data_IF_642611016364
#
_entry.id   IF_642611016364
#
_cell.length_a   1.000
_cell.length_b   1.000
_cell.length_c   1.000
_cell.angle_alpha   90.00
_cell.angle_beta   90.00
_cell.angle_gamma   90.00
#
_symmetry.space_group_name_H-M   'P 1'
#
loop_
_entity.id
_entity.type
_entity.pdbx_description
1 polymer ?
#
# COMPACT_ATOMS: atom_id res chain seq x y z
N UNK A 1 7.44 -6.73 28.07
CA UNK A 1 7.18 -7.93 27.40
C UNK A 1 5.77 -7.84 26.91
N UNK A 2 5.72 -8.82 25.88
CA UNK A 2 4.45 -9.19 24.62
C UNK A 2 3.59 -9.48 26.10
N UNK A 3 2.40 -8.72 25.74
CA UNK A 3 1.23 -8.56 26.49
C UNK A 3 0.41 -9.28 25.38
N UNK A 4 -1.33 -9.80 25.80
CA UNK A 4 -2.16 -10.36 25.44
C UNK A 4 -3.45 -8.93 25.22
N UNK A 5 -3.27 -8.08 25.44
CA UNK A 5 -4.00 -6.69 24.67
C UNK A 5 -4.63 -6.29 23.69
N UNK A 6 -6.19 -6.99 23.81
CA UNK A 6 -6.76 -6.83 22.35
C UNK A 6 -6.99 -5.58 22.10
N UNK A 7 -6.63 -5.39 21.09
CA UNK A 7 -6.72 -4.14 19.78
C UNK A 7 -7.36 -4.53 18.92
N UNK A 8 -7.76 -5.64 18.34
CA UNK A 8 -9.11 -5.91 17.65
C UNK A 8 -9.32 -7.30 17.58
N UNK A 9 -10.84 -7.25 17.11
CA UNK A 9 -11.45 -8.58 17.18
C UNK A 9 -10.79 -9.82 16.23
N UNK A 10 -10.86 -10.71 16.38
CA UNK A 10 -10.53 -11.92 15.07
C UNK A 10 -9.65 -11.73 14.23
N UNK A 11 -8.59 -10.86 14.72
CA UNK A 11 -7.26 -10.25 13.33
C UNK A 11 -6.00 -10.76 14.37
N UNK A 12 -5.55 -11.39 13.52
CA UNK A 12 -3.96 -12.33 13.87
C UNK A 12 -3.35 -11.14 13.75
N UNK A 13 -2.38 -11.24 14.46
CA UNK A 13 -1.34 -9.88 14.65
C UNK A 13 -0.60 -9.24 15.39
N UNK A 14 -0.08 -8.73 15.83
CA UNK A 14 0.62 -7.97 16.85
C UNK A 14 1.23 -5.97 16.41
N UNK A 15 1.16 -5.76 17.97
CA UNK A 15 1.47 -4.53 18.08
C UNK A 15 2.44 -4.20 18.46
N UNK A 16 3.51 -3.10 17.87
CA UNK A 16 4.76 -2.73 18.87
C UNK A 16 4.05 -1.06 18.94
N UNK A 17 4.58 -0.69 20.08
CA UNK A 17 4.45 1.08 20.56
C UNK A 17 5.75 1.04 21.20
N UNK A 18 6.39 2.11 20.66
CA UNK A 18 7.56 2.76 20.72
C UNK A 18 7.16 4.18 21.07
N UNK A 19 7.88 4.85 22.40
CA UNK A 19 7.32 6.13 23.29
C UNK A 19 8.62 6.24 23.68
N UNK A 20 9.53 7.65 23.71
CA UNK A 20 9.79 8.10 24.88
C UNK A 20 9.83 8.21 25.99
N UNK A 21 10.65 7.78 26.97
CA UNK A 21 10.28 7.77 28.33
C UNK A 21 10.98 8.48 29.24
N UNK A 22 10.97 9.64 30.51
CA UNK A 22 11.95 9.39 31.24
C UNK A 22 11.89 8.68 32.63
N UNK A 23 12.86 8.83 33.15
CA UNK A 23 12.80 7.87 34.53
C UNK A 23 11.76 7.89 35.46
N UNK A 24 11.17 9.15 35.36
CA UNK A 24 9.86 8.80 35.94
C UNK A 24 8.55 8.04 35.94
N UNK A 25 8.54 8.14 34.36
CA UNK A 25 7.46 7.53 33.62
C UNK A 25 8.10 6.00 33.87
N UNK A 26 9.35 5.83 33.48
CA UNK A 26 9.68 4.27 33.21
C UNK A 26 9.11 3.57 35.21
N UNK A 27 9.58 4.23 35.93
CA UNK A 27 9.09 3.85 37.56
C UNK A 27 7.31 3.60 37.59
N UNK A 28 6.71 4.71 37.06
CA UNK A 28 5.23 4.32 37.01
C UNK A 28 4.98 3.21 35.63
N UNK A 29 5.71 2.94 35.02
CA UNK A 29 5.56 1.27 33.82
C UNK A 29 5.92 0.37 34.84
N UNK A 30 6.92 0.18 35.39
CA UNK A 30 6.95 -0.76 36.21
C UNK A 30 6.21 -1.01 37.77
N UNK A 31 5.38 -0.33 38.20
CA UNK A 31 4.60 -0.17 39.29
C UNK A 31 3.88 -1.33 39.22
N UNK A 32 3.30 -1.90 40.25
CA UNK A 32 2.26 -2.75 40.31
C UNK A 32 0.83 -2.08 39.90
N UNK A 33 0.47 -2.73 39.25
CA UNK A 33 -1.37 -2.49 38.76
C UNK A 33 -1.97 -3.49 39.09
N UNK A 34 -3.49 -3.38 39.56
CA UNK A 34 -4.38 -4.61 39.89
C UNK A 34 -5.07 -5.46 38.90
N UNK A 35 -4.71 -4.83 37.16
CA UNK A 35 -4.98 -5.16 36.46
C UNK A 35 -4.60 -6.35 35.99
N UNK A 36 -5.15 -7.57 35.88
CA UNK A 36 -4.62 -9.05 35.39
C UNK A 36 -3.95 -8.99 33.89
N UNK A 37 -4.30 -8.24 33.03
CA UNK A 37 -3.96 -7.88 31.33
C UNK A 37 -2.78 -7.30 31.43
N UNK A 38 -1.86 -6.32 32.49
CA UNK A 38 -1.14 -5.80 32.05
C UNK A 38 0.30 -6.54 33.09
N UNK A 39 1.53 -7.11 32.07
CA UNK A 39 2.18 -7.97 32.46
C UNK A 39 3.00 -7.07 32.93
N UNK A 40 3.32 -5.97 33.30
CA UNK A 40 4.60 -5.34 34.12
C UNK A 40 5.58 -5.09 32.74
N UNK A 41 6.14 -4.81 33.08
CA UNK A 41 7.82 -4.00 31.84
C UNK A 41 8.85 -4.55 32.68
N UNK A 42 9.57 -5.75 31.71
CA UNK A 42 10.53 -6.23 31.95
C UNK A 42 12.22 -4.85 32.25
N UNK A 43 13.24 -5.71 33.06
CA UNK A 43 14.23 -4.78 33.33
C UNK A 43 14.87 -4.27 31.88
N UNK A 44 15.24 -3.13 31.49
CA UNK A 44 15.65 -2.16 30.23
C UNK A 44 17.09 -2.86 30.30
N UNK A 45 17.77 -3.44 29.42
CA UNK A 45 18.77 -3.90 29.55
C UNK A 45 19.63 -3.25 28.24
N UNK A 46 21.11 -2.93 28.23
CA UNK A 46 21.38 -1.97 27.14
C UNK A 46 21.68 -2.58 25.86
N UNK A 47 20.94 -1.28 25.15
CA UNK A 47 20.86 -2.36 23.39
C UNK A 47 21.84 -2.61 23.14
N UNK A 48 22.26 -3.82 22.76
CA UNK A 48 22.75 -4.58 21.70
C UNK A 48 22.97 -3.57 20.00
N UNK A 49 23.41 -2.63 19.67
CA UNK A 49 23.27 -2.36 18.78
C UNK A 49 24.06 -3.26 17.42
N UNK A 50 23.06 -4.66 16.67
CA UNK A 50 23.86 -4.97 15.63
C UNK A 50 24.00 -4.30 14.33
N UNK A 51 25.15 -4.53 13.88
CA UNK A 51 25.53 -4.23 12.46
C UNK A 51 24.58 -4.77 11.58
N UNK A 52 24.23 -3.96 10.69
CA UNK A 52 22.88 -4.69 9.48
C UNK A 52 23.71 -5.30 8.87
N UNK A 53 23.11 -6.37 8.31
CA UNK A 53 23.82 -7.89 7.56
C UNK A 53 24.70 -7.08 6.66
N UNK A 54 25.53 -7.67 5.53
CA UNK A 54 25.73 -7.12 4.27
C UNK A 54 24.24 -7.61 3.33
N UNK A 55 24.41 -6.30 2.73
CA UNK A 55 23.50 -6.13 1.85
C UNK A 55 22.08 -5.26 1.95
N UNK A 56 22.44 -5.15 3.02
CA UNK A 56 21.03 -4.66 3.83
C UNK A 56 20.90 -2.68 4.02
N UNK A 57 22.28 -2.58 3.01
CA UNK A 57 22.40 -1.09 2.87
C UNK A 57 21.87 -0.33 2.28
N UNK A 58 20.80 0.62 2.94
CA UNK A 58 19.50 1.25 2.10
C UNK A 58 20.46 1.98 0.72
N UNK A 59 20.22 1.43 -0.55
CA UNK A 59 20.71 2.05 -1.44
C UNK A 59 19.45 3.44 -1.86
N UNK A 60 20.08 4.83 -1.94
CA UNK A 60 19.57 5.80 -2.04
C UNK A 60 19.53 6.14 -3.17
N UNK A 61 18.33 6.20 -3.82
CA UNK A 61 18.70 6.60 -5.70
C UNK A 61 19.20 8.19 -5.64
N UNK A 62 19.64 8.29 -7.01
CA UNK A 62 20.68 9.42 -7.19
C UNK A 62 19.06 9.96 -8.01
N UNK A 63 18.78 11.49 -7.51
CA UNK A 63 18.13 12.27 -7.71
C UNK A 63 18.52 12.58 -9.69
N UNK A 64 17.36 12.52 -10.45
CA UNK A 64 17.47 12.89 -11.59
C UNK A 64 16.47 13.59 -12.41
N UNK A 65 16.45 14.45 -13.41
CA UNK A 65 15.60 14.92 -13.99
C UNK A 65 14.85 14.85 -15.17
N UNK A 66 13.93 14.50 -15.51
CA UNK A 66 13.29 13.74 -16.85
C UNK A 66 11.67 14.44 -16.95
N UNK A 67 11.32 15.30 -17.61
CA UNK A 67 10.00 16.62 -17.88
C UNK A 67 9.24 15.79 -18.05
N UNK A 68 9.70 14.80 -18.85
CA UNK A 68 8.04 13.56 -19.07
C UNK A 68 7.35 12.87 -18.45
N UNK A 69 8.87 12.25 -18.22
CA UNK A 69 8.42 11.61 -16.49
C UNK A 69 7.75 12.16 -14.75
N UNK A 70 8.41 13.26 -14.65
CA UNK A 70 7.82 14.41 -14.11
C UNK A 70 6.64 14.82 -14.19
N UNK A 71 6.16 14.96 -15.25
CA UNK A 71 4.34 15.12 -15.83
C UNK A 71 3.46 13.73 -15.82
N UNK A 72 4.09 12.91 -15.68
CA UNK A 72 3.76 11.58 -15.67
C UNK A 72 2.46 11.05 -14.07
N UNK A 73 4.39 11.44 -13.39
CA UNK A 73 4.18 10.71 -12.15
C UNK A 73 3.22 11.81 -11.34
N UNK A 74 3.41 13.27 -11.54
CA UNK A 74 2.47 13.93 -11.57
C UNK A 74 0.94 14.04 -11.50
N UNK A 75 0.65 13.91 -12.76
CA UNK A 75 -0.60 13.39 -12.93
C UNK A 75 -1.34 12.38 -12.65
N UNK A 76 -0.46 11.35 -12.07
CA UNK A 76 -1.32 10.10 -11.68
C UNK A 76 -1.46 10.55 -10.15
N UNK A 77 -0.70 11.10 -9.06
CA UNK A 77 -0.88 11.45 -8.19
C UNK A 77 -1.87 12.47 -8.09
N UNK A 78 -2.24 13.80 -9.24
CA UNK A 78 -3.23 14.18 -9.11
C UNK A 78 -4.73 13.51 -9.45
N UNK A 79 -4.49 12.59 -10.16
CA UNK A 79 -6.05 11.73 -10.33
C UNK A 79 -6.18 11.20 -8.76
N UNK A 80 -5.38 10.52 -8.03
CA UNK A 80 -5.50 10.11 -7.01
C UNK A 80 -5.98 11.44 -5.60
N UNK A 81 -5.45 12.16 -5.67
CA UNK A 81 -5.78 13.11 -5.05
C UNK A 81 -7.29 13.69 -4.97
N UNK A 82 -7.77 14.18 -6.50
CA UNK A 82 -8.94 14.37 -6.43
C UNK A 82 -10.02 13.46 -6.37
N UNK A 83 -9.51 12.22 -6.62
CA UNK A 83 -10.63 10.94 -6.19
C UNK A 83 -10.56 10.49 -4.86
N UNK A 84 -10.02 11.73 -3.65
CA UNK A 84 -10.02 10.90 -2.07
C UNK A 84 -11.43 11.14 -1.64
N UNK A 85 -12.33 11.92 -2.13
CA UNK A 85 -13.81 11.81 -1.13
C UNK A 85 -14.19 11.09 -1.61
N UNK A 86 -14.83 10.77 -2.90
CA UNK A 86 -15.02 9.36 -3.58
C UNK A 86 -15.01 8.17 -3.28
N UNK A 87 -13.71 8.07 -2.95
CA UNK A 87 -13.06 6.76 -2.40
C UNK A 87 -13.01 6.37 -0.62
N UNK A 88 -13.07 7.61 -0.34
CA UNK A 88 -13.41 7.70 0.85
C UNK A 88 -14.98 7.31 1.27
N UNK A 89 -15.53 7.81 0.39
CA UNK A 89 -17.21 7.80 0.76
C UNK A 89 -17.69 6.19 0.28
N UNK A 90 -17.11 5.52 -0.78
CA UNK A 90 -16.83 4.09 -1.53
C UNK A 90 -16.09 3.01 -0.17
N UNK A 91 -14.84 3.83 0.47
CA UNK A 91 -14.84 2.88 1.86
C UNK A 91 -15.23 2.82 2.57
N UNK A 92 -16.13 3.90 3.28
CA UNK A 92 -17.16 3.98 4.48
C UNK A 92 -18.30 3.11 4.12
N UNK A 93 -18.33 2.31 3.68
CA UNK A 93 -19.50 1.57 3.30
C UNK A 93 -19.29 0.04 3.34
N UNK A 94 -17.63 -0.12 2.85
CA UNK A 94 -17.12 -1.55 3.06
C UNK A 94 -15.73 -1.30 4.31
N UNK A 95 -15.55 0.00 4.32
CA UNK A 95 -13.88 -0.32 5.25
C UNK A 95 -14.43 0.69 6.87
N UNK A 96 -13.81 1.62 6.88
CA UNK A 96 -13.55 2.75 8.04
C UNK A 96 -13.88 3.96 7.23
N UNK A 97 -13.37 4.11 6.43
CA UNK A 97 -13.63 5.73 4.76
C UNK A 97 -12.22 5.92 5.15
N UNK A 98 -11.14 5.72 4.81
CA UNK A 98 -9.71 6.30 4.80
C UNK A 98 -9.46 5.65 3.98
N UNK A 99 -9.25 4.98 2.51
CA UNK A 99 -9.32 4.47 1.09
C UNK A 99 -8.30 6.10 0.52
N UNK A 100 -9.21 7.11 0.71
CA UNK A 100 -8.96 7.76 -0.30
C UNK A 100 -7.83 8.45 0.24
N UNK A 101 -7.96 9.07 1.63
CA UNK A 101 -7.01 9.65 2.40
C UNK A 101 -5.82 8.86 2.19
N UNK A 102 -5.50 7.73 2.57
CA UNK A 102 -4.53 7.21 2.54
C UNK A 102 -3.65 7.44 0.87
N UNK A 103 -4.13 7.35 -0.40
CA UNK A 103 -3.90 7.47 -1.23
C UNK A 103 -3.66 8.69 -1.54
N UNK A 104 -4.45 9.46 -1.34
CA UNK A 104 -4.14 10.69 -1.33
C UNK A 104 -2.86 11.45 -0.85
N UNK A 105 -2.66 11.08 0.17
CA UNK A 105 -1.88 11.13 1.27
C UNK A 105 -0.44 10.74 0.51
N UNK A 106 -0.41 9.50 0.13
CA UNK A 106 1.20 8.76 -0.43
C UNK A 106 1.27 9.67 -1.85
N UNK A 107 0.63 9.91 -2.75
CA UNK A 107 0.63 11.02 -3.44
C UNK A 107 1.05 12.44 -3.03
N UNK A 108 0.49 12.59 -2.68
CA UNK A 108 1.02 14.08 -1.93
C UNK A 108 2.50 14.10 -1.63
N UNK A 109 2.99 13.26 -0.84
CA UNK A 109 4.34 12.31 -0.61
C UNK A 109 5.25 12.41 -1.40
N UNK A 110 4.79 11.71 -2.76
CA UNK A 110 5.22 11.11 -3.92
C UNK A 110 5.61 12.86 -4.49
N UNK A 111 4.67 13.56 -4.45
CA UNK A 111 4.82 15.30 -5.52
C UNK A 111 5.91 15.96 -4.56
N UNK A 112 5.66 15.81 -3.70
CA UNK A 112 6.99 16.49 -2.17
C UNK A 112 8.27 15.85 -2.60
N UNK A 113 8.29 14.71 -3.44
CA UNK A 113 9.27 14.12 -3.20
C UNK A 113 9.91 14.15 -4.54
N UNK A 114 9.31 14.66 -5.67
CA UNK A 114 9.53 14.36 -7.04
C UNK A 114 11.07 14.97 -7.46
N UNK A 115 11.50 15.42 -6.82
CA UNK A 115 12.33 16.73 -6.96
C UNK A 115 13.99 15.49 -6.49
N UNK A 116 13.97 14.67 -5.63
CA UNK A 116 14.61 13.54 -5.11
C UNK A 116 14.53 12.33 -5.83
N UNK A 117 13.77 12.42 -7.14
CA UNK A 117 13.39 10.80 -7.28
C UNK A 117 14.38 10.90 -8.52
N UNK A 118 14.71 9.28 -9.05
CA UNK A 118 15.18 8.93 -10.08
C UNK A 118 14.25 9.36 -11.43
N UNK A 119 14.08 10.42 -11.69
CA UNK A 119 13.06 10.21 -12.99
C UNK A 119 13.98 9.47 -14.68
N UNK A 120 15.07 9.88 -14.42
CA UNK A 120 15.50 9.73 -16.13
C UNK A 120 15.71 8.08 -15.82
N UNK A 121 15.81 7.21 -15.02
CA UNK A 121 15.46 5.90 -14.61
C UNK A 121 14.75 5.27 -13.84
N UNK A 122 13.68 4.67 -15.24
CA UNK A 122 12.49 3.86 -14.80
C UNK A 122 12.98 3.09 -13.63
N UNK A 123 13.98 2.31 -13.95
CA UNK A 123 13.83 1.08 -12.77
C UNK A 123 14.24 1.48 -11.48
N UNK A 124 15.40 2.58 -11.45
CA UNK A 124 15.28 2.88 -10.14
C UNK A 124 14.15 3.82 -9.48
N UNK A 125 13.31 4.64 -10.76
CA UNK A 125 12.28 5.20 -10.15
C UNK A 125 11.03 4.47 -9.37
N UNK A 126 10.58 3.28 -10.08
CA UNK A 126 10.07 2.13 -9.59
C UNK A 126 10.08 1.50 -7.92
N UNK A 127 11.58 1.25 -7.70
CA UNK A 127 12.53 0.99 -5.95
C UNK A 127 12.21 2.70 -5.61
N UNK A 128 12.53 3.66 -5.92
CA UNK A 128 12.27 5.33 -4.85
C UNK A 128 10.53 5.20 -4.68
N UNK A 129 9.86 4.57 -5.45
CA UNK A 129 8.32 5.23 -5.12
C UNK A 129 7.64 4.01 -4.22
N UNK A 130 8.60 2.55 -4.26
CA UNK A 130 8.37 1.78 -3.24
C UNK A 130 9.05 2.04 -1.79
N UNK A 131 9.71 2.33 -2.20
CA UNK A 131 10.86 3.21 -0.60
C UNK A 131 9.54 4.42 -0.46
N UNK A 132 9.53 5.60 -0.79
CA UNK A 132 8.92 6.13 -0.20
C UNK A 132 7.75 6.11 0.10
N UNK A 133 6.47 4.98 -0.66
CA UNK A 133 5.26 4.72 -0.42
C UNK A 133 5.30 3.51 1.31
N UNK A 134 6.06 3.10 0.98
CA UNK A 134 6.97 2.00 2.60
C UNK A 134 6.74 3.02 3.97
N UNK A 135 7.44 4.32 3.45
CA UNK A 135 7.06 5.35 4.42
C UNK A 135 6.19 6.49 4.84
N UNK A 136 5.69 6.69 3.88
CA UNK A 136 4.51 7.68 3.84
C UNK A 136 3.00 7.14 3.86
N UNK A 137 3.05 6.02 3.86
CA UNK A 137 1.57 5.08 3.45
C UNK A 137 1.49 4.69 4.29
N UNK A 138 -0.25 5.05 5.61
CA UNK A 138 0.15 3.43 6.35
C UNK A 138 -0.91 2.31 5.81
N UNK A 139 -1.16 1.24 6.55
CA UNK A 139 -1.98 0.05 6.71
C UNK A 139 -1.29 -1.12 5.78
N UNK A 140 -2.03 -2.42 5.56
CA UNK A 140 -1.99 -3.69 4.82
C UNK A 140 -1.43 -2.66 3.56
N UNK A 141 -2.25 -2.04 2.74
CA UNK A 141 -2.01 -1.28 1.13
C UNK A 141 -0.98 -0.47 0.66
N UNK A 142 -0.41 0.38 1.80
CA UNK A 142 1.00 0.81 1.76
C UNK A 142 1.73 0.00 1.62
N UNK A 143 2.45 -1.25 2.21
CA UNK A 143 3.30 -2.25 2.74
C UNK A 143 3.37 -2.59 1.35
N UNK A 144 1.90 -3.35 1.00
CA UNK A 144 1.38 -4.05 -0.29
C UNK A 144 1.77 -3.50 -1.41
N UNK A 145 1.65 -2.09 -1.67
CA UNK A 145 2.09 -1.11 -2.82
C UNK A 145 3.36 -1.00 -2.79
N UNK A 146 4.16 -1.16 -1.67
CA UNK A 146 5.78 -0.27 -1.72
C UNK A 146 6.62 -1.93 -2.23
N UNK A 147 5.89 -3.04 -1.90
CA UNK A 147 6.36 -4.16 -2.29
C UNK A 147 6.06 -4.67 -4.06
N UNK A 148 4.70 -4.08 -4.37
CA UNK A 148 4.58 -3.89 -6.09
C UNK A 148 6.03 -2.94 -6.47
N UNK A 149 6.08 -1.96 -5.98
CA UNK A 149 6.59 -1.36 -6.85
C UNK A 149 8.39 -1.71 -6.52
N UNK A 150 8.70 -2.34 -5.34
CA UNK A 150 10.09 -2.42 -5.21
C UNK A 150 9.86 -4.01 -6.16
N UNK A 151 9.40 -5.04 -6.62
CA UNK A 151 9.62 -5.98 -7.30
C UNK A 151 9.29 -5.70 -8.67
N UNK A 152 8.50 -4.80 -8.96
CA UNK A 152 8.67 -4.33 -10.11
C UNK A 152 10.52 -3.43 -11.16
N UNK A 153 10.43 -2.81 -9.80
CA UNK A 153 12.00 -2.14 -10.22
C UNK A 153 13.09 -3.45 -10.32
N UNK A 154 12.45 -4.23 -9.27
CA UNK A 154 13.61 -5.27 -9.70
C UNK A 154 13.75 -6.28 -10.72
N UNK A 155 12.41 -6.33 -11.45
CA UNK A 155 11.64 -7.04 -12.45
C UNK A 155 12.64 -6.26 -13.80
N UNK A 156 12.39 -4.87 -14.15
CA UNK A 156 12.90 -4.03 -14.60
C UNK A 156 14.65 -4.20 -14.87
N UNK A 157 15.30 -3.95 -13.62
CA UNK A 157 16.54 -3.93 -13.23
C UNK A 157 17.29 -5.46 -13.94
N UNK A 158 16.43 -6.36 -13.84
CA UNK A 158 16.60 -7.97 -14.33
C UNK A 158 16.46 -7.89 -16.07
N UNK A 159 16.22 -6.84 -16.73
CA UNK A 159 15.88 -6.68 -18.03
C UNK A 159 14.70 -7.05 -18.82
N UNK A 160 13.21 -7.21 -17.80
CA UNK A 160 12.18 -7.26 -18.28
C UNK A 160 11.71 -6.24 -18.69
N UNK A 161 10.92 -6.25 -20.05
CA UNK A 161 9.96 -5.25 -20.47
C UNK A 161 8.94 -4.50 -19.38
N UNK A 162 8.67 -3.20 -19.46
CA UNK A 162 8.15 -2.64 -17.90
C UNK A 162 7.01 -2.95 -17.85
N UNK A 163 5.51 -3.64 -18.64
CA UNK A 163 4.67 -4.39 -18.45
C UNK A 163 4.89 -5.83 -17.63
N UNK A 164 5.92 -6.22 -18.68
CA UNK A 164 6.34 -7.95 -17.20
C UNK A 164 7.31 -7.31 -16.39
N UNK A 165 7.44 -6.00 -16.04
CA UNK A 165 8.25 -6.28 -14.87
C UNK A 165 7.12 -5.81 -13.77
N UNK A 166 5.75 -4.89 -14.46
CA UNK A 166 4.70 -4.40 -13.31
C UNK A 166 4.16 -5.86 -12.79
N UNK A 167 3.92 -6.61 -13.84
CA UNK A 167 3.03 -8.45 -13.54
C UNK A 167 3.99 -8.90 -12.33
N UNK A 168 5.36 -8.60 -12.59
CA UNK A 168 6.14 -9.12 -11.51
C UNK A 168 6.13 -8.96 -9.88
N UNK A 169 5.75 -7.33 -10.44
CA UNK A 169 5.20 -6.65 -8.93
C UNK A 169 4.03 -7.28 -8.33
N UNK A 170 2.49 -7.70 -8.93
CA UNK A 170 1.94 -7.37 -8.83
C UNK A 170 1.85 -9.44 -8.51
N UNK A 171 2.50 -10.26 -9.05
CA UNK A 171 2.86 -11.18 -8.68
C UNK A 171 3.44 -11.05 -7.25
N UNK A 172 4.51 -10.57 -6.94
CA UNK A 172 4.60 -10.34 -5.82
C UNK A 172 3.68 -10.21 -4.75
N UNK A 173 3.43 -9.17 -4.63
CA UNK A 173 2.46 -8.35 -3.90
C UNK A 173 1.01 -9.42 -3.77
N UNK A 174 0.37 -10.12 -4.44
CA UNK A 174 -0.29 -11.40 -4.40
C UNK A 174 0.38 -12.30 -3.80
N UNK A 175 1.62 -12.77 -3.53
CA UNK A 175 2.44 -13.47 -2.86
C UNK A 175 2.12 -13.55 -1.26
N UNK A 176 2.55 -12.09 -0.75
CA UNK A 176 2.64 -12.01 0.32
C UNK A 176 1.58 -11.34 0.94
N UNK A 177 0.83 -10.46 -0.02
CA UNK A 177 -0.60 -10.50 0.63
C UNK A 177 -1.70 -11.24 0.61
N UNK A 178 -1.48 -12.56 -0.42
CA UNK A 178 -2.51 -13.59 -0.01
C UNK A 178 -3.84 -12.92 -1.39
N UNK A 179 -4.00 -12.02 -1.97
CA UNK A 179 -5.42 -11.74 -2.45
C UNK A 179 -5.34 -11.69 -4.11
N UNK A 180 -6.39 -12.46 -4.50
CA UNK A 180 -6.42 -13.13 -5.74
C UNK A 180 -7.66 -12.34 -6.64
N UNK A 181 -7.73 -12.68 -8.11
CA UNK A 181 -9.14 -12.09 -8.66
C UNK A 181 -9.91 -12.71 -7.85
N UNK A 182 -11.38 -12.18 -7.42
CA UNK A 182 -12.48 -12.66 -7.17
C UNK A 182 -12.44 -12.49 -5.25
N UNK A 183 -11.55 -11.43 -4.88
CA UNK A 183 -11.29 -11.33 -3.22
C UNK A 183 -11.54 -10.23 -2.90
N UNK A 184 -11.89 -9.30 -4.51
CA UNK A 184 -12.78 -7.91 -3.39
C UNK A 184 -11.69 -6.99 -3.23
N UNK A 185 -10.40 -6.76 -4.14
CA UNK A 185 -9.61 -5.86 -3.80
C UNK A 185 -9.03 -5.54 -5.05
N UNK A 186 -8.51 -4.34 -4.81
CA UNK A 186 -7.40 -3.60 -5.99
C UNK A 186 -6.82 -4.43 -7.29
N UNK A 187 -6.53 -5.69 -6.90
CA UNK A 187 -6.09 -6.95 -8.02
C UNK A 187 -7.29 -7.09 -8.46
N UNK A 188 -8.44 -7.12 -8.42
CA UNK A 188 -9.39 -7.39 -9.09
C UNK A 188 -9.57 -6.29 -10.27
N UNK A 189 -8.94 -4.97 -10.33
CA UNK A 189 -9.06 -4.21 -11.47
C UNK A 189 -7.26 -3.92 -12.18
N UNK A 190 -6.41 -4.33 -11.06
CA UNK A 190 -5.02 -4.15 -11.63
C UNK A 190 -4.43 -5.19 -12.58
N UNK A 191 -4.67 -6.38 -12.18
CA UNK A 191 -4.39 -7.88 -12.84
C UNK A 191 -5.05 -7.79 -14.30
N UNK A 192 -6.36 -7.85 -14.68
CA UNK A 192 -6.30 -7.66 -16.07
C UNK A 192 -6.10 -6.62 -16.71
N UNK A 193 -6.28 -5.17 -15.92
CA UNK A 193 -5.39 -3.81 -16.76
C UNK A 193 -4.10 -4.03 -16.98
N UNK A 194 -3.20 -4.66 -16.82
CA UNK A 194 -1.46 -5.55 -16.42
C UNK A 194 -1.70 -6.25 -17.95
N UNK A 195 -2.29 -7.09 -18.11
CA UNK A 195 -2.78 -7.94 -19.05
C UNK A 195 -3.15 -7.18 -20.56
N UNK A 196 -4.38 -6.67 -20.19
CA UNK A 196 -4.60 -5.66 -21.44
C UNK A 196 -3.44 -4.88 -21.85
N UNK A 197 -2.59 -4.25 -21.12
CA UNK A 197 -1.58 -3.24 -21.71
C UNK A 197 -0.70 -3.23 -22.78
N UNK A 198 -0.74 -4.98 -22.64
CA UNK A 198 0.06 -5.64 -23.89
C UNK A 198 -0.43 -5.32 -25.42
N UNK A 199 -2.30 -4.69 -25.35
CA UNK A 199 -2.81 -4.14 -26.51
C UNK A 199 -2.93 -3.08 -26.52
N UNK A 200 -2.92 -2.05 -25.64
CA UNK A 200 -3.20 -0.49 -25.34
C UNK A 200 -3.48 -0.28 -24.40
N UNK A 201 -3.28 1.24 -24.03
CA UNK A 201 -3.47 1.75 -22.68
C UNK A 201 -5.29 2.10 -22.75
N UNK A 202 -5.65 2.36 -23.47
CA UNK A 202 -7.57 2.39 -23.60
C UNK A 202 -7.77 0.90 -23.52
N UNK A 203 -7.20 -0.42 -23.42
CA UNK A 203 -7.57 -1.61 -23.90
C UNK A 203 -7.56 -1.90 -22.38
N UNK A 204 -6.40 -1.50 -21.38
CA UNK A 204 -6.19 -1.56 -20.03
C UNK A 204 -6.63 -1.23 -19.18
N UNK A 205 -7.31 0.31 -19.64
CA UNK A 205 -8.44 1.14 -19.13
C UNK A 205 -9.73 0.24 -18.91
N UNK A 206 -10.62 0.46 -20.32
CA UNK A 206 -11.63 -0.87 -20.36
C UNK A 206 -11.27 -1.87 -18.86
N UNK A 207 -10.33 -3.05 -19.04
CA UNK A 207 -10.11 -3.89 -18.18
C UNK A 207 -10.37 -3.75 -16.95
N UNK A 208 -9.39 -2.37 -16.59
CA UNK A 208 -9.34 -1.49 -15.25
C UNK A 208 -11.16 -1.60 -14.83
N UNK A 209 -11.94 -0.83 -15.50
CA UNK A 209 -13.27 -0.45 -15.23
C UNK A 209 -14.15 -1.95 -14.94
N UNK A 210 -14.11 -2.34 -16.15
CA UNK A 210 -14.35 -3.90 -15.49
C UNK A 210 -14.35 -4.76 -14.40
N UNK A 211 -12.86 -4.58 -14.21
CA UNK A 211 -12.37 -5.39 -12.85
C UNK A 211 -12.95 -4.47 -11.39
N UNK A 212 -12.80 -3.63 -11.67
CA UNK A 212 -13.51 -2.40 -10.89
C UNK A 212 -15.43 -3.03 -10.15
N UNK A 213 -16.10 -2.76 -11.55
CA UNK A 213 -17.42 -3.10 -11.76
C UNK A 213 -17.91 -4.54 -11.00
N UNK A 214 -16.60 -5.42 -11.46
CA UNK A 214 -17.23 -6.76 -10.96
C UNK A 214 -17.07 -7.04 -9.78
N UNK A 215 -16.15 -6.16 -8.73
CA UNK A 215 -16.26 -6.10 -7.43
C UNK A 215 -17.09 -5.88 -6.74
N UNK A 216 -18.21 -4.87 -7.83
CA UNK A 216 -19.94 -4.31 -6.89
C UNK A 216 -20.97 -5.97 -6.98
N UNK A 217 -20.19 -6.62 -7.91
CA UNK A 217 -20.84 -8.08 -7.86
C UNK A 217 -20.83 -9.23 -6.74
N UNK A 218 -19.64 -9.04 -5.88
CA UNK A 218 -18.63 -9.77 -4.43
C UNK A 218 -19.47 -9.57 -3.72
N UNK A 219 -19.78 -10.49 -3.12
CA UNK A 219 -20.49 -10.24 -1.85
C UNK A 219 -19.84 -10.91 -0.69
N UNK A 220 -18.70 -11.20 -0.72
CA UNK A 220 -17.92 -11.31 0.21
C UNK A 220 -16.58 -10.83 -0.40
N UNK A 221 -15.44 -10.06 0.64
CA UNK A 221 -14.21 -9.87 0.73
C UNK A 221 -13.52 -11.14 1.19
N UNK A 222 -12.50 -11.22 1.18
CA UNK A 222 -11.52 -12.36 1.41
C UNK A 222 -10.30 -11.86 2.07
N UNK A 223 -10.01 -10.11 1.48
CA UNK A 223 -8.95 -9.51 1.88
C UNK A 223 -9.09 -8.00 2.36
N UNK A 224 -8.00 -7.46 3.20
CA UNK A 224 -8.45 -6.13 3.97
C UNK A 224 -9.70 -6.18 4.86
N UNK A 225 -9.93 -4.86 5.30
CA UNK A 225 -11.00 -4.78 6.53
C UNK A 225 -12.73 -5.58 5.93
N UNK A 226 -13.03 -4.93 4.85
CA UNK A 226 -13.89 -5.68 4.04
C UNK A 226 -14.25 -7.23 4.32
N UNK A 227 -13.34 -7.79 4.56
CA UNK A 227 -13.64 -9.76 5.06
C UNK A 227 -14.23 -9.62 6.00
N UNK A 228 -14.76 -8.43 6.99
CA UNK A 228 -15.06 -8.45 8.08
C UNK A 228 -16.80 -7.79 8.44
N UNK A 229 -17.03 -7.41 6.89
CA UNK A 229 -18.14 -6.41 6.39
C UNK A 229 -19.05 -7.48 5.84
N UNK A 230 -20.44 -7.69 6.20
CA UNK A 230 -21.53 -8.13 5.74
C UNK A 230 -21.70 -8.67 4.46
N UNK A 231 -22.30 -9.28 3.75
CA UNK A 231 -22.57 -9.83 2.42
C UNK A 231 -23.33 -8.56 1.64
N UNK A 232 -24.66 -8.32 2.64
CA UNK A 232 -25.77 -6.98 2.10
C UNK A 232 -25.05 -5.32 2.11
N UNK A 233 -23.96 -5.00 3.03
CA UNK A 233 -23.16 -3.68 3.00
C UNK A 233 -22.24 -3.97 1.40
N UNK A 234 -22.02 -5.27 1.34
CA UNK A 234 -20.72 -5.02 0.05
C UNK A 234 -21.40 -4.66 -1.16
N UNK A 235 -22.62 -5.81 -1.43
CA UNK A 235 -23.52 -5.58 -2.76
C UNK A 235 -23.60 -4.15 -2.95
N UNK A 236 -23.53 -4.43 -4.50
CA UNK A 236 -23.37 -3.61 -5.17
C UNK A 236 -22.51 -1.88 -4.91
N UNK A 237 -21.51 -2.04 -4.42
CA UNK A 237 -20.56 -1.38 -4.21
C UNK A 237 -19.11 -1.58 -4.65
N UNK A 238 -18.68 -0.78 -5.54
CA UNK A 238 -17.52 -1.26 -5.73
C UNK A 238 -16.07 -0.91 -4.95
N UNK A 239 -14.98 -1.74 -4.42
CA UNK A 239 -13.86 -1.82 -3.71
C UNK A 239 -13.23 -0.20 -4.19
N UNK A 240 -12.83 0.47 -3.02
CA UNK A 240 -12.24 1.77 -3.51
C UNK A 240 -10.66 1.64 -4.24
N UNK A 241 -10.16 0.48 -3.97
CA UNK A 241 -9.02 0.21 -4.04
C UNK A 241 -8.71 -0.12 -5.75
N UNK A 242 -9.70 -1.30 -6.34
CA UNK A 242 -10.37 -1.68 -7.68
C UNK A 242 -10.48 0.57 -8.62
N UNK A 243 -11.15 0.78 -7.84
CA UNK A 243 -11.90 2.14 -8.41
C UNK A 243 -11.07 3.05 -8.83
N UNK A 244 -10.00 3.07 -7.23
CA UNK A 244 -8.31 4.35 -7.52
C UNK A 244 -7.55 3.50 -9.11
N UNK A 245 -7.89 2.43 -9.12
CA UNK A 245 -6.86 1.35 -10.16
C UNK A 245 -7.37 1.86 -11.41
N UNK A 246 -8.97 2.00 -11.60
CA UNK A 246 -9.60 1.89 -12.87
C UNK A 246 -9.49 3.58 -13.55
N UNK A 247 -9.63 4.15 -12.57
CA UNK A 247 -9.47 5.75 -12.61
C UNK A 247 -8.04 6.34 -13.17
N UNK A 248 -7.12 6.06 -12.30
CA UNK A 248 -5.74 5.83 -13.20
C UNK A 248 -5.42 5.43 -14.20
N UNK A 249 -5.69 4.46 -15.11
CA UNK A 249 -5.53 3.45 -15.94
C UNK A 249 -6.43 4.10 -17.10
N UNK A 250 -7.66 4.70 -16.85
CA UNK A 250 -9.12 5.67 -17.54
C UNK A 250 -7.90 7.04 -18.09
N UNK A 251 -7.38 7.63 -16.80
CA UNK A 251 -6.81 8.46 -17.38
C UNK A 251 -5.40 8.76 -18.05
N UNK A 252 -5.15 8.01 -18.10
CA UNK A 252 -3.50 7.33 -18.79
C UNK A 252 -4.07 7.02 -20.55
N UNK A 253 -5.23 7.09 -20.23
CA UNK A 253 -5.79 6.68 -21.48
C UNK A 253 -6.53 7.68 -22.35
N UNK A 254 -6.68 8.80 -21.48
CA UNK A 254 -7.56 9.85 -22.33
C UNK A 254 -6.01 11.13 -23.40
#
# INVERSE_FOLDING_TARGET
GPAPLMTSLDMQGFSISVFPADAAELELLKAPVPIAAWPGVCDVRPIAIAALPDGLTPITPMASNHAATRAFVVNCCNVLIAAEQDLNALDAKSGDGDTGSTLAGAARALINAIDRLPLSDHTQLLRAIGQELSQTMGGSSGVLLAIFFAAAGDGASSGLPMREALRAGLARMQEIGGARIGDRTMVDALSPALEALGTSVSAAAGAAREGANFTATLTRAKAGRAAYINAKQLEGHVDPGAEAVARLFEHLAA
#
